data_IF_918114726702
#
_entry.id   IF_918114726702
#
_cell.length_a   1.000
_cell.length_b   1.000
_cell.length_c   1.000
_cell.angle_alpha   90.00
_cell.angle_beta   90.00
_cell.angle_gamma   90.00
#
_symmetry.space_group_name_H-M   'P 1'
#
loop_
_entity.id
_entity.type
_entity.pdbx_description
1 polymer ?
#
# COMPACT_ATOMS: atom_id res chain seq x y z
N UNK A 1 -7.43 -11.39 13.59
CA UNK A 1 -7.15 -11.91 14.59
C UNK A 1 -7.36 -10.28 15.59
N UNK A 2 -8.10 -10.32 15.91
CA UNK A 2 -8.51 -9.09 17.01
C UNK A 2 -7.66 -8.87 17.72
N UNK A 3 -7.19 -7.17 17.88
CA UNK A 3 -6.58 -6.46 18.93
C UNK A 3 -7.05 -6.11 19.71
N UNK A 4 -6.96 -6.00 21.37
CA UNK A 4 -7.65 -5.53 22.64
C UNK A 4 -7.90 -4.12 22.57
N UNK A 5 -8.75 -3.52 22.69
CA UNK A 5 -8.73 -1.80 22.48
C UNK A 5 -8.08 -1.37 22.89
N UNK A 6 -7.39 -1.67 24.43
CA UNK A 6 -6.44 -0.80 25.00
C UNK A 6 -4.72 -1.24 24.03
N UNK A 7 -4.63 -2.18 23.24
CA UNK A 7 -3.08 -1.99 22.55
C UNK A 7 -3.89 -1.64 20.79
N UNK A 8 -4.93 -1.14 20.40
CA UNK A 8 -4.95 -0.54 18.99
C UNK A 8 -4.35 0.95 18.82
N UNK A 9 -4.65 1.79 19.65
CA UNK A 9 -3.97 3.12 19.85
C UNK A 9 -2.38 2.78 19.32
N UNK A 10 -1.67 2.27 20.80
CA UNK A 10 -0.06 1.93 20.36
C UNK A 10 0.41 1.01 19.44
N UNK A 11 -0.38 0.24 18.55
CA UNK A 11 -0.19 -0.42 17.31
C UNK A 11 -0.03 0.39 16.16
N UNK A 12 -1.08 1.36 16.03
CA UNK A 12 -0.90 2.19 14.86
C UNK A 12 -0.21 2.78 14.96
N UNK A 13 0.19 3.76 16.48
CA UNK A 13 1.54 4.55 16.76
C UNK A 13 2.71 4.15 16.30
N UNK A 14 2.94 3.13 16.59
CA UNK A 14 4.52 1.76 16.54
C UNK A 14 4.54 1.92 14.70
N UNK A 15 3.37 1.14 13.92
CA UNK A 15 3.34 1.06 13.03
C UNK A 15 3.39 2.61 11.89
N UNK A 16 2.63 3.33 12.25
CA UNK A 16 3.25 4.48 11.65
C UNK A 16 4.35 5.13 11.51
N UNK A 17 4.69 5.06 13.03
CA UNK A 17 6.55 5.50 13.20
C UNK A 17 7.43 4.91 12.04
N UNK A 18 7.09 3.63 12.18
CA UNK A 18 8.20 2.59 11.52
C UNK A 18 7.85 2.30 10.12
N UNK A 19 6.36 2.94 9.59
CA UNK A 19 6.45 3.47 8.12
C UNK A 19 6.96 4.74 7.32
N UNK A 20 6.62 5.11 8.92
CA UNK A 20 8.15 7.07 8.05
C UNK A 20 9.07 7.16 8.47
N UNK A 21 9.75 6.27 9.48
CA UNK A 21 11.18 5.74 9.41
C UNK A 21 11.97 5.08 8.21
N UNK A 22 11.12 4.05 7.49
CA UNK A 22 11.24 3.55 6.70
C UNK A 22 11.65 3.77 5.17
N UNK A 23 10.55 5.01 4.76
CA UNK A 23 10.79 6.41 3.88
C UNK A 23 10.55 5.57 2.61
N UNK A 24 9.49 4.46 2.12
CA UNK A 24 8.93 4.08 1.10
C UNK A 24 9.15 5.23 0.25
N UNK A 25 9.91 4.56 -1.06
CA UNK A 25 9.94 5.31 -2.06
C UNK A 25 8.75 5.38 -3.23
N UNK A 26 8.59 5.85 -4.66
CA UNK A 26 7.82 4.88 -5.60
C UNK A 26 8.01 3.28 -6.14
N UNK A 27 8.83 2.44 -5.51
CA UNK A 27 8.93 1.68 -5.84
C UNK A 27 7.37 0.24 -4.48
N UNK A 28 7.16 1.69 -3.37
CA UNK A 28 6.40 1.07 -2.90
C UNK A 28 4.82 1.74 -2.84
N UNK A 29 4.14 1.19 -1.69
CA UNK A 29 2.52 1.87 -1.58
C UNK A 29 2.98 3.53 -1.78
N UNK A 30 2.16 4.37 -2.05
CA UNK A 30 2.10 5.67 -1.45
C UNK A 30 2.03 6.38 0.06
N UNK A 31 3.01 6.75 0.06
CA UNK A 31 3.63 6.91 2.12
C UNK A 31 2.58 7.95 2.49
N UNK A 32 2.30 8.63 1.84
CA UNK A 32 0.86 9.84 2.55
C UNK A 32 -0.22 8.71 2.85
N UNK A 33 -0.74 8.14 1.39
CA UNK A 33 -1.72 7.28 1.87
C UNK A 33 -1.79 6.16 2.72
N UNK A 34 -0.66 5.55 2.70
CA UNK A 34 -0.26 4.70 3.94
C UNK A 34 -0.49 5.43 5.16
N UNK A 35 0.49 6.46 5.59
CA UNK A 35 -0.02 7.14 6.95
C UNK A 35 -1.29 7.97 6.96
N UNK A 36 -2.01 8.72 6.00
CA UNK A 36 -3.61 8.61 6.19
C UNK A 36 -4.63 7.51 6.63
N UNK A 37 -4.07 6.53 6.06
CA UNK A 37 -4.73 5.15 6.32
C UNK A 37 -4.55 4.70 7.50
N UNK A 38 -2.83 5.28 8.13
CA UNK A 38 -3.10 4.85 9.37
C UNK A 38 -3.75 5.42 10.49
N UNK A 39 -3.77 6.86 10.05
CA UNK A 39 -4.27 8.13 10.98
C UNK A 39 -5.78 7.63 10.74
N UNK A 40 -6.14 7.24 10.13
CA UNK A 40 -7.83 7.48 9.72
C UNK A 40 -8.25 6.03 11.22
N UNK A 41 -7.52 5.24 10.87
CA UNK A 41 -7.93 3.99 11.89
C UNK A 41 -7.20 3.87 12.95
N UNK A 42 -6.80 5.16 13.36
CA UNK A 42 -6.21 5.97 14.91
C UNK A 42 -7.22 5.74 15.62
N UNK A 43 -7.27 5.05 17.19
CA UNK A 43 -8.70 5.08 17.78
C UNK A 43 -8.46 7.18 18.26
N UNK A 44 -7.53 7.68 18.03
CA UNK A 44 -6.99 8.99 18.83
C UNK A 44 -8.04 9.85 17.49
N UNK A 45 -8.17 9.63 16.27
CA UNK A 45 -8.67 9.87 15.60
C UNK A 45 -10.36 9.03 15.34
N UNK A 46 -10.33 8.26 15.21
CA UNK A 46 -11.42 7.59 15.02
C UNK A 46 -12.51 7.04 15.89
N UNK A 47 -12.04 7.25 17.17
CA UNK A 47 -12.89 6.73 18.85
C UNK A 47 -13.08 5.03 18.30
N UNK A 48 -14.41 4.94 18.61
CA UNK A 48 -14.96 3.66 18.61
C UNK A 48 -15.46 3.22 16.85
N UNK A 49 -15.32 4.42 16.53
CA UNK A 49 -16.49 4.09 14.91
C UNK A 49 -15.75 2.87 14.07
N UNK A 50 -14.38 2.91 14.16
CA UNK A 50 -13.69 1.69 13.51
C UNK A 50 -13.47 0.58 14.26
N UNK A 51 -14.07 0.47 15.42
CA UNK A 51 -13.57 -0.82 16.29
C UNK A 51 -14.65 -2.21 15.69
N UNK A 52 -14.44 -3.66 16.04
CA UNK A 52 -13.19 -3.68 16.36
C UNK A 52 -11.75 -3.83 15.87
N UNK A 53 -10.56 -3.29 16.51
CA UNK A 53 -9.31 -3.44 15.65
C UNK A 53 -8.97 -4.82 14.88
N UNK A 54 -8.47 -4.67 14.08
CA UNK A 54 -8.04 -6.14 13.42
C UNK A 54 -6.93 -6.25 12.96
N UNK A 55 -5.95 -7.60 12.76
CA UNK A 55 -4.42 -7.76 12.16
C UNK A 55 -4.22 -8.90 11.76
N UNK A 56 -3.95 -9.38 10.83
CA UNK A 56 -3.52 -10.44 10.02
C UNK A 56 -2.82 -11.26 10.39
N UNK A 57 -2.56 -12.23 10.30
CA UNK A 57 -0.70 -13.20 10.96
C UNK A 57 -0.06 -12.78 10.48
N UNK A 58 0.34 -11.57 9.75
CA UNK A 58 1.48 -10.96 9.22
C UNK A 58 2.09 -9.93 10.49
N UNK A 59 0.94 -9.76 11.38
CA UNK A 59 0.77 -8.47 11.85
C UNK A 59 0.09 -7.27 10.90
N UNK A 60 0.00 -7.31 10.18
CA UNK A 60 -0.65 -5.99 9.06
C UNK A 60 -1.94 -6.16 9.37
N UNK A 61 -2.35 -4.78 9.31
CA UNK A 61 -3.46 -4.31 9.00
C UNK A 61 -4.90 -5.08 8.80
N UNK A 62 -5.59 -5.80 9.16
CA UNK A 62 -6.82 -6.58 8.14
C UNK A 62 -7.27 -5.56 7.14
N UNK A 63 -7.36 -6.44 6.09
CA UNK A 63 -8.34 -5.99 4.92
C UNK A 63 -9.74 -5.29 5.57
N UNK A 64 -10.71 -5.91 6.08
CA UNK A 64 -11.81 -5.26 6.61
C UNK A 64 -11.96 -4.10 7.88
N UNK A 65 -10.38 -3.99 8.64
CA UNK A 65 -10.42 -2.93 9.30
C UNK A 65 -10.18 -1.72 8.57
N UNK A 66 -9.19 -1.95 7.65
CA UNK A 66 -9.21 -0.73 6.48
C UNK A 66 -10.30 -0.41 5.64
N UNK A 67 -10.89 -1.49 5.37
CA UNK A 67 -12.35 -0.74 4.54
C UNK A 67 -13.62 -0.37 5.09
N UNK A 68 -13.33 -0.57 6.45
CA UNK A 68 -14.16 0.75 7.31
C UNK A 68 -13.83 1.88 7.25
N UNK A 69 -12.59 2.18 7.17
CA UNK A 69 -11.84 3.82 6.87
C UNK A 69 -12.63 4.09 5.40
N UNK A 70 -12.31 2.95 4.78
CA UNK A 70 -12.53 3.98 3.04
C UNK A 70 -14.59 3.92 3.00
N UNK A 71 -15.16 3.20 3.67
CA UNK A 71 -16.38 3.17 3.74
C UNK A 71 -16.81 4.91 4.36
N UNK A 72 -15.90 5.01 5.40
CA UNK A 72 -16.08 6.44 6.04
C UNK A 72 -15.90 7.25 5.36
N UNK A 73 -14.30 7.35 4.50
CA UNK A 73 -14.45 8.42 3.62
C UNK A 73 -15.39 8.50 1.68
N UNK A 74 -16.12 7.52 1.86
CA UNK A 74 -16.99 7.85 0.68
C UNK A 74 -18.14 8.13 1.55
N UNK A 75 -18.53 8.13 2.37
CA UNK A 75 -19.20 8.89 3.24
C UNK A 75 -19.12 10.26 3.34
N UNK A 76 -17.98 10.46 3.76
CA UNK A 76 -17.35 12.41 4.34
C UNK A 76 -17.22 12.80 2.81
N UNK A 77 -17.07 12.18 1.95
CA UNK A 77 -17.06 12.78 -0.05
C UNK A 77 -18.30 13.12 0.29
N UNK A 78 -19.24 12.23 0.08
CA UNK A 78 -20.69 12.66 -0.17
C UNK A 78 -21.31 13.66 0.89
N UNK A 79 -20.82 14.11 1.77
CA UNK A 79 -21.31 14.69 2.69
C UNK A 79 -21.28 16.01 2.52
N UNK A 80 -22.21 16.78 2.84
CA UNK A 80 -21.82 18.50 2.83
C UNK A 80 -21.17 18.90 4.34
N UNK A 81 -19.79 19.07 4.12
CA UNK A 81 -19.59 19.97 5.28
C UNK A 81 -20.22 20.59 6.37
N UNK A 82 -21.00 21.48 5.68
CA UNK A 82 -22.09 22.65 6.54
C UNK A 82 -22.82 21.50 7.60
N UNK A 83 -23.16 20.66 7.19
CA UNK A 83 -23.62 19.38 7.68
C UNK A 83 -22.94 18.34 9.10
N UNK A 84 -21.71 18.76 9.18
CA UNK A 84 -21.17 18.26 9.82
C UNK A 84 -21.74 18.80 11.51
N UNK A 85 -21.48 17.77 12.22
CA UNK A 85 -22.27 18.06 13.74
C UNK A 85 -21.54 19.67 14.35
N UNK A 86 -21.74 20.58 14.77
CA UNK A 86 -21.49 21.83 15.17
C UNK A 86 -20.89 21.70 16.80
N UNK A 87 -20.62 22.23 17.13
CA UNK A 87 -20.09 22.28 19.07
C UNK A 87 -21.10 22.48 19.60
N UNK A 88 -22.15 23.11 19.36
CA UNK A 88 -22.95 23.04 19.79
C UNK A 88 -23.88 21.62 19.87
N UNK A 89 -24.13 21.30 19.08
CA UNK A 89 -24.94 20.15 18.79
C UNK A 89 -24.15 18.46 19.65
N UNK A 90 -22.65 18.80 19.41
CA UNK A 90 -22.24 17.93 20.03
C UNK A 90 -22.33 18.30 21.43
N UNK A 91 -21.80 19.37 22.45
CA UNK A 91 -22.58 19.53 23.49
C UNK A 91 -24.12 19.09 24.22
N UNK A 92 -24.58 19.58 22.90
CA UNK A 92 -26.31 19.25 23.77
C UNK A 92 -25.89 17.29 23.58
N UNK A 93 -25.90 16.66 22.57
CA UNK A 93 -25.75 15.41 22.49
C UNK A 93 -24.77 14.81 23.82
N UNK A 94 -23.70 15.25 24.21
CA UNK A 94 -23.08 15.06 25.36
C UNK A 94 -23.96 14.85 26.45
N UNK A 95 -24.61 15.82 26.52
CA UNK A 95 -25.86 15.99 27.71
C UNK A 95 -26.79 15.20 28.02
N UNK A 96 -26.95 14.55 27.31
CA UNK A 96 -27.50 13.64 26.94
C UNK A 96 -27.23 12.11 26.81
N UNK A 97 -26.63 12.19 26.55
CA UNK A 97 -25.73 10.70 26.21
C UNK A 97 -24.01 10.99 25.81
N UNK A 98 -23.35 10.82 26.64
CA UNK A 98 -21.97 11.26 26.47
C UNK A 98 -21.21 10.36 25.35
N UNK A 99 -21.97 9.42 25.10
CA UNK A 99 -21.42 8.00 24.39
C UNK A 99 -21.66 8.67 22.63
N UNK A 100 -22.78 9.42 22.87
CA UNK A 100 -23.36 9.98 21.51
C UNK A 100 -22.36 10.77 21.29
N UNK A 101 -22.63 11.80 22.37
CA UNK A 101 -21.75 13.07 22.01
C UNK A 101 -19.99 12.62 21.29
N UNK A 102 -19.61 11.63 21.68
CA UNK A 102 -18.23 11.12 21.46
C UNK A 102 -18.44 10.69 20.00
N UNK A 103 -18.81 10.18 20.28
CA UNK A 103 -19.40 9.06 18.67
C UNK A 103 -19.34 10.39 17.19
N UNK A 104 -20.25 11.66 17.67
CA UNK A 104 -20.36 12.35 16.88
C UNK A 104 -18.93 13.28 17.07
N UNK A 105 -18.13 13.71 17.53
CA UNK A 105 -16.96 14.33 17.78
C UNK A 105 -16.25 13.84 16.79
N UNK A 106 -15.58 12.29 16.98
CA UNK A 106 -15.01 11.71 16.59
C UNK A 106 -15.37 11.24 14.82
N UNK A 107 -16.91 11.37 14.46
CA UNK A 107 -17.13 10.76 13.31
C UNK A 107 -16.30 12.43 12.42
N UNK A 108 -17.09 13.53 13.31
CA UNK A 108 -16.34 14.92 12.55
C UNK A 108 -14.83 14.64 12.12
N UNK A 109 -14.43 14.43 13.47
CA UNK A 109 -12.42 14.55 13.12
C UNK A 109 -11.97 13.51 12.14
N UNK A 110 -12.61 12.23 11.86
CA UNK A 110 -12.59 11.42 10.72
C UNK A 110 -12.74 12.09 9.76
N UNK A 111 -14.03 12.48 9.54
CA UNK A 111 -14.62 13.19 8.01
C UNK A 111 -13.69 14.31 7.73
N UNK A 112 -13.77 15.05 8.41
CA UNK A 112 -12.44 16.44 8.15
C UNK A 112 -11.12 15.51 7.48
N UNK A 113 -10.95 14.94 8.16
CA UNK A 113 -9.63 14.18 7.77
C UNK A 113 -9.73 13.25 6.49
N UNK A 114 -10.78 12.54 6.21
CA UNK A 114 -11.26 11.80 5.07
C UNK A 114 -11.52 12.49 3.34
N UNK A 115 -12.21 14.25 3.84
CA UNK A 115 -12.51 14.15 2.81
C UNK A 115 -11.93 15.00 1.58
N UNK A 116 -10.03 15.14 2.09
CA UNK A 116 -9.51 15.86 1.41
C UNK A 116 -7.82 14.86 1.01
N UNK A 117 -7.85 14.22 1.31
CA UNK A 117 -7.25 12.74 1.26
C UNK A 117 -7.30 11.65 0.90
N UNK A 118 -6.03 10.89 0.36
CA UNK A 118 -6.33 9.48 0.04
C UNK A 118 -5.89 8.65 0.67
N UNK A 119 -6.86 7.47 0.52
CA UNK A 119 -6.66 6.07 1.46
C UNK A 119 -6.01 5.27 0.49
N UNK A 120 -5.56 4.15 1.20
CA UNK A 120 -5.00 2.95 0.49
C UNK A 120 -5.93 2.30 -0.63
N UNK A 121 -5.50 2.10 -1.52
CA UNK A 121 -6.83 0.91 -2.10
C UNK A 121 -6.35 -0.11 -2.40
N UNK A 122 -7.66 -1.28 -1.87
CA UNK A 122 -7.54 -2.50 -2.22
C UNK A 122 -6.57 -2.64 -3.48
N UNK A 123 -6.99 -2.26 -4.58
CA UNK A 123 -6.57 -2.91 -5.71
C UNK A 123 -6.52 -1.15 -6.87
N UNK A 124 -5.96 -0.72 -7.41
CA UNK A 124 -5.41 0.39 -7.92
C UNK A 124 -4.70 0.39 -9.27
N UNK A 125 -4.88 0.91 -10.52
CA UNK A 125 -3.71 1.02 -11.50
C UNK A 125 -3.82 2.56 -11.84
N UNK A 126 -2.78 3.00 -11.92
CA UNK A 126 -2.44 4.23 -12.64
C UNK A 126 -1.36 4.29 -13.53
N UNK A 127 -1.26 4.58 -14.59
CA UNK A 127 -0.59 4.89 -15.80
C UNK A 127 -0.42 6.33 -15.91
N UNK A 128 0.83 6.43 -16.08
CA UNK A 128 1.55 7.78 -16.43
C UNK A 128 2.33 7.78 -17.53
N UNK A 129 2.26 8.65 -18.37
CA UNK A 129 3.35 8.98 -19.67
C UNK A 129 4.37 9.97 -19.23
N UNK A 130 5.91 9.61 -19.48
CA UNK A 130 6.49 10.06 -19.33
C UNK A 130 7.19 10.62 -20.51
N UNK A 131 7.31 10.36 -21.43
CA UNK A 131 7.73 10.94 -22.98
C UNK A 131 6.75 9.88 -24.15
N UNK A 132 5.94 10.42 -24.92
CA UNK A 132 4.85 9.97 -26.07
C UNK A 132 5.11 10.87 -27.12
N UNK A 133 5.06 10.25 -28.14
CA UNK A 133 4.97 10.93 -29.49
C UNK A 133 4.44 9.99 -30.85
N UNK A 134 4.52 10.41 -31.86
CA UNK A 134 3.92 9.51 -32.80
C UNK A 134 4.44 8.45 -33.48
N UNK A 135 5.59 7.99 -33.28
CA UNK A 135 6.93 7.09 -32.57
C UNK A 135 5.89 5.83 -31.64
N UNK A 136 5.64 6.45 -30.50
CA UNK A 136 5.71 5.48 -29.28
C UNK A 136 6.23 6.38 -28.46
N UNK A 137 6.82 5.61 -27.15
CA UNK A 137 7.15 6.57 -25.70
C UNK A 137 7.21 5.23 -24.78
N UNK A 138 7.49 5.88 -23.40
CA UNK A 138 7.71 5.11 -22.65
C UNK A 138 6.08 5.70 -21.47
N UNK A 139 5.93 4.23 -20.96
CA UNK A 139 4.61 4.10 -20.19
C UNK A 139 5.37 3.54 -18.60
N UNK A 140 4.88 4.98 -17.58
CA UNK A 140 4.60 4.31 -16.22
C UNK A 140 3.16 3.45 -15.55
N UNK A 141 3.52 2.46 -15.35
CA UNK A 141 2.39 1.60 -14.79
C UNK A 141 2.46 1.18 -13.14
N UNK A 142 1.62 1.32 -12.00
CA UNK A 142 1.37 1.43 -11.20
C UNK A 142 0.57 0.31 -10.55
N UNK A 143 0.54 -0.46 -10.33
CA UNK A 143 -0.41 -1.61 -9.69
C UNK A 143 -0.01 -1.45 -7.32
N UNK A 144 -1.41 -0.86 -7.23
CA UNK A 144 -1.21 -0.97 -6.35
C UNK A 144 -2.52 -2.11 -4.85
N UNK A 145 -1.62 -2.91 -4.35
CA UNK A 145 -2.69 -3.97 -3.83
C UNK A 145 -2.32 -4.00 -2.44
N UNK A 146 -3.37 -4.49 -1.57
CA UNK A 146 -3.48 -5.10 -0.50
C UNK A 146 -3.30 -6.29 -0.67
N UNK A 147 -2.81 -6.94 0.19
CA UNK A 147 -2.71 -8.31 -0.62
C UNK A 147 -3.27 -9.57 0.76
N UNK A 148 -3.98 -10.62 0.49
CA UNK A 148 -4.59 -11.49 1.32
C UNK A 148 -4.07 -12.03 2.32
N UNK A 149 -2.08 -11.91 2.11
CA UNK A 149 -1.49 -12.03 3.82
C UNK A 149 -0.96 -10.67 4.55
N UNK A 150 -2.22 -9.53 3.72
CA UNK A 150 -1.96 -8.38 4.78
C UNK A 150 -0.89 -7.51 4.28
N UNK A 151 0.21 -7.53 3.33
CA UNK A 151 0.93 -6.96 3.04
C UNK A 151 0.28 -5.91 2.04
N UNK A 152 1.56 -4.58 2.16
CA UNK A 152 0.97 -3.55 0.83
C UNK A 152 1.65 -3.56 -0.08
N UNK A 153 1.24 -3.57 -1.32
CA UNK A 153 1.94 -4.14 -2.31
C UNK A 153 2.10 -3.09 -3.63
N UNK A 154 3.45 -2.70 -3.85
CA UNK A 154 2.81 -2.20 -5.32
C UNK A 154 3.59 -3.06 -6.15
N UNK A 155 3.29 -3.22 -7.49
CA UNK A 155 3.74 -2.95 -8.77
C UNK A 155 4.17 -2.69 -9.14
N UNK A 156 5.60 -2.27 -9.93
CA UNK A 156 5.80 -0.92 -11.14
C UNK A 156 6.64 -1.66 -12.23
N UNK A 157 5.57 -0.92 -13.91
CA UNK A 157 6.04 -1.36 -14.81
C UNK A 157 6.59 -0.28 -15.39
N UNK A 158 7.79 -0.03 -15.64
CA UNK A 158 8.14 0.79 -17.00
C UNK A 158 8.20 0.17 -18.33
N UNK A 159 7.09 0.37 -19.56
CA UNK A 159 7.09 0.46 -20.41
C UNK A 159 7.20 1.21 -21.61
N UNK A 160 8.36 0.76 -22.72
CA UNK A 160 8.77 1.43 -24.24
C UNK A 160 7.16 0.31 -25.06
N UNK A 161 6.22 1.73 -25.19
CA UNK A 161 5.21 1.36 -25.84
C UNK A 161 5.69 2.02 -27.25
N UNK A 162 4.68 0.93 -28.04
CA UNK A 162 4.70 1.79 -29.80
C UNK A 162 3.79 2.71 -29.56
N UNK A 163 3.14 3.42 -30.65
CA UNK A 163 2.55 4.55 -31.22
C UNK A 163 0.40 4.28 -30.70
N UNK A 164 0.79 2.98 -30.45
CA UNK A 164 -0.64 2.71 -30.44
C UNK A 164 -0.64 1.00 -29.56
N UNK A 165 -0.25 1.43 -28.55
CA UNK A 165 -0.16 -0.18 -27.42
C UNK A 165 -1.42 -0.66 -26.94
N UNK A 166 -1.32 -1.76 -26.61
CA UNK A 166 -2.41 -2.76 -26.36
C UNK A 166 -2.63 -2.48 -25.18
N UNK A 167 -4.24 -2.51 -24.69
CA UNK A 167 -4.50 -2.38 -23.21
C UNK A 167 -4.15 -1.20 -22.79
N UNK A 168 -3.65 0.15 -23.67
CA UNK A 168 -3.91 1.31 -22.76
C UNK A 168 -4.50 1.94 -24.10
N UNK A 169 -5.42 3.60 -23.54
CA UNK A 169 -5.77 4.87 -24.10
C UNK A 169 -5.09 5.56 -23.77
N UNK A 170 -4.53 6.59 -24.67
CA UNK A 170 -4.03 7.89 -24.56
C UNK A 170 -4.75 9.23 -25.05
N UNK A 171 -5.11 9.61 -24.46
CA UNK A 171 -6.09 10.89 -24.67
C UNK A 171 -5.39 11.88 -25.64
N UNK A 172 -5.86 13.10 -26.45
CA UNK A 172 -4.90 14.43 -26.78
C UNK A 172 -4.28 15.17 -25.81
N UNK A 173 -4.50 15.63 -24.15
CA UNK A 173 -3.51 15.75 -23.44
C UNK A 173 -2.58 15.01 -23.26
N UNK A 174 -2.57 13.81 -23.85
CA UNK A 174 -1.58 12.90 -23.18
C UNK A 174 -1.67 11.86 -22.14
N UNK A 175 -2.53 12.25 -21.88
CA UNK A 175 -3.44 11.07 -20.28
C UNK A 175 -3.30 9.50 -21.03
N UNK A 176 -2.97 8.73 -20.31
CA UNK A 176 -2.75 7.30 -20.42
C UNK A 176 -3.57 6.75 -19.08
N UNK A 177 -4.53 5.67 -19.66
CA UNK A 177 -5.19 4.89 -18.97
C UNK A 177 -4.98 3.50 -19.27
N UNK A 178 -4.94 2.41 -18.59
CA UNK A 178 -4.85 0.69 -18.73
C UNK A 178 -6.59 0.55 -18.99
N UNK A 179 -6.85 -0.13 -20.20
CA UNK A 179 -7.78 -1.33 -19.65
C UNK A 179 -8.41 -2.14 -18.62
N UNK A 180 -9.37 -2.49 -18.49
CA UNK A 180 -10.08 -3.30 -17.58
C UNK A 180 -9.05 -4.65 -17.68
N UNK A 181 -8.73 -5.04 -18.86
CA UNK A 181 -8.10 -6.31 -19.12
C UNK A 181 -6.67 -6.61 -18.63
N UNK A 182 -5.62 -5.48 -18.11
CA UNK A 182 -5.02 -5.33 -17.96
C UNK A 182 -4.32 -5.44 -16.47
N UNK A 183 -5.61 -4.56 -15.18
CA UNK A 183 -6.02 -4.99 -14.06
C UNK A 183 -6.59 -6.48 -14.01
N UNK A 184 -6.71 -6.92 -14.48
CA UNK A 184 -7.01 -8.44 -14.32
C UNK A 184 -5.78 -9.79 -14.72
N UNK A 185 -5.39 -8.94 -15.26
CA UNK A 185 -3.57 -9.72 -15.65
C UNK A 185 -2.98 -9.54 -14.27
N UNK A 186 -2.63 -8.44 -13.74
CA UNK A 186 -2.55 -7.69 -12.71
C UNK A 186 -2.11 -8.26 -11.49
N UNK A 187 -4.15 -8.14 -11.62
CA UNK A 187 -4.72 -9.12 -9.75
C UNK A 187 -4.56 -10.71 -9.75
N UNK A 188 -4.61 -11.42 -11.18
CA UNK A 188 -4.64 -12.93 -11.32
C UNK A 188 -2.86 -13.20 -10.93
N UNK A 189 -1.75 -12.36 -11.51
CA UNK A 189 -0.70 -12.57 -11.55
C UNK A 189 0.84 -12.12 -10.67
N UNK A 190 -0.28 -11.27 -9.29
CA UNK A 190 0.93 -10.19 -8.81
C UNK A 190 1.84 -11.35 -8.35
N UNK A 191 1.78 -12.08 -7.62
CA UNK A 191 2.42 -13.05 -7.11
C UNK A 191 3.18 -14.38 -7.41
N UNK A 192 3.14 -13.92 -8.92
CA UNK A 192 4.04 -15.12 -9.83
C UNK A 192 5.39 -14.09 -10.09
N UNK A 193 6.68 -14.98 -10.17
CA UNK A 193 7.86 -14.53 -10.30
C UNK A 193 7.91 -13.44 -10.87
N UNK A 194 8.58 -12.47 -11.10
CA UNK A 194 9.08 -11.40 -11.94
C UNK A 194 9.26 -11.54 -13.36
N UNK A 195 10.07 -12.46 -13.70
CA UNK A 195 10.65 -13.06 -14.84
C UNK A 195 9.44 -13.69 -16.19
N UNK A 196 7.81 -13.99 -15.12
CA UNK A 196 7.08 -14.76 -16.08
C UNK A 196 6.34 -13.56 -16.31
N UNK A 197 6.03 -12.74 -14.79
CA UNK A 197 4.87 -11.33 -15.38
C UNK A 197 5.56 -10.65 -16.13
N UNK A 198 7.04 -10.31 -16.21
CA UNK A 198 7.23 -9.78 -17.50
C UNK A 198 7.10 -10.46 -18.96
N UNK A 199 7.31 -11.16 -19.61
CA UNK A 199 6.63 -11.96 -20.36
C UNK A 199 4.92 -11.93 -20.73
N UNK A 200 4.13 -11.97 -19.55
CA UNK A 200 2.77 -11.74 -19.41
C UNK A 200 2.24 -10.46 -19.89
N UNK A 201 3.02 -9.67 -19.16
CA UNK A 201 2.73 -7.95 -19.87
C UNK A 201 3.03 -7.83 -21.09
N UNK A 202 4.28 -8.16 -21.59
CA UNK A 202 4.91 -8.07 -23.04
C UNK A 202 4.10 -8.30 -23.82
N UNK A 203 3.12 -9.65 -23.93
CA UNK A 203 2.63 -10.64 -24.54
C UNK A 203 0.92 -9.59 -24.39
N UNK A 204 0.02 -9.50 -23.48
CA UNK A 204 -0.82 -8.81 -23.22
C UNK A 204 -0.54 -7.35 -23.92
N UNK A 205 0.44 -6.44 -23.64
CA UNK A 205 -0.06 -5.17 -23.87
C UNK A 205 1.13 -4.61 -25.20
N UNK A 206 1.47 -6.12 -25.86
CA UNK A 206 2.46 -5.50 -26.90
C UNK A 206 3.78 -4.45 -26.51
N UNK A 207 4.23 -4.43 -25.85
CA UNK A 207 5.03 -3.46 -24.95
C UNK A 207 6.64 -4.18 -25.12
N UNK A 208 7.63 -3.68 -25.10
CA UNK A 208 8.79 -4.16 -24.27
C UNK A 208 8.89 -3.65 -22.79
N UNK A 209 8.99 -4.29 -22.13
CA UNK A 209 9.46 -4.18 -20.33
C UNK A 209 10.53 -3.94 -20.39
N UNK A 210 10.83 -2.28 -19.78
CA UNK A 210 12.14 -2.03 -19.62
C UNK A 210 12.31 -2.28 -17.74
N UNK A 211 11.78 -2.24 -17.11
CA UNK A 211 11.69 -2.26 -15.55
C UNK A 211 10.31 -3.02 -15.50
N UNK A 212 10.59 -3.96 -14.30
CA UNK A 212 9.51 -4.86 -13.23
C UNK A 212 9.96 -4.79 -11.99
N UNK A 213 9.18 -3.76 -11.34
CA UNK A 213 9.53 -4.35 -9.64
C UNK A 213 8.23 -4.61 -8.89
N UNK A 214 8.66 -5.20 -7.97
CA UNK A 214 7.65 -5.58 -6.74
C UNK A 214 8.11 -5.48 -5.30
N UNK A 215 7.36 -4.05 -4.66
CA UNK A 215 7.91 -3.47 -3.49
C UNK A 215 6.46 -3.87 -2.64
N UNK A 216 7.17 -3.83 -1.36
CA UNK A 216 6.00 -4.40 -0.29
C UNK A 216 6.52 -4.00 0.92
N UNK A 217 5.17 -3.30 2.12
CA UNK A 217 5.31 -2.62 3.28
C UNK A 217 4.98 -4.15 4.13
N UNK A 218 5.50 -4.59 4.82
CA UNK A 218 5.44 -6.24 5.93
C UNK A 218 6.03 -7.20 6.08
N UNK A 219 5.79 -8.01 6.69
CA UNK A 219 5.05 -8.65 8.28
C UNK A 219 5.52 -7.11 9.26
N UNK A 220 4.75 -7.05 9.79
CA UNK A 220 4.99 -6.24 11.18
C UNK A 220 4.87 -6.29 12.62
N UNK A 221 5.99 -7.30 12.84
CA UNK A 221 5.77 -8.05 13.75
C UNK A 221 5.73 -6.89 15.28
N UNK A 222 4.28 -7.29 16.02
CA UNK A 222 4.28 -6.44 17.05
C UNK A 222 4.33 -7.46 18.07
N UNK A 223 4.19 -7.19 19.57
CA UNK A 223 4.69 -8.27 20.33
C UNK A 223 3.21 -8.98 20.93
N UNK A 224 3.63 -10.23 20.96
CA UNK A 224 2.52 -11.41 20.96
C UNK A 224 1.70 -11.54 19.90
N UNK A 225 2.93 -11.59 18.96
CA UNK A 225 2.19 -12.20 17.58
C UNK A 225 3.65 -13.40 17.54
N UNK A 226 3.06 -14.57 16.81
CA UNK A 226 3.58 -15.67 16.53
C UNK A 226 4.50 -15.69 15.73
N UNK A 227 5.82 -15.49 15.46
CA UNK A 227 6.59 -15.76 14.26
C UNK A 227 6.91 -16.55 13.98
N UNK A 228 6.76 -16.72 12.37
CA UNK A 228 7.62 -17.73 11.52
C UNK A 228 8.59 -18.70 12.13
N UNK A 229 9.00 -19.84 11.87
CA UNK A 229 9.90 -20.93 12.14
C UNK A 229 11.18 -19.87 11.55
N UNK A 230 11.18 -19.23 10.60
CA UNK A 230 12.59 -19.16 9.95
C UNK A 230 13.42 -17.85 10.27
N UNK A 231 12.33 -16.83 11.30
CA UNK A 231 12.73 -15.75 11.99
C UNK A 231 13.59 -15.88 12.81
N UNK A 232 14.90 -15.20 12.71
CA UNK A 232 15.47 -15.34 14.11
C UNK A 232 14.94 -14.70 15.14
N UNK A 233 15.19 -15.55 16.59
CA UNK A 233 14.40 -14.86 17.55
C UNK A 233 14.86 -13.38 17.87
N UNK A 234 16.11 -12.75 18.27
CA UNK A 234 16.49 -11.56 17.89
C UNK A 234 15.40 -10.57 17.38
N UNK A 235 14.93 -10.78 16.57
CA UNK A 235 14.06 -10.05 15.56
C UNK A 235 12.56 -9.77 16.53
N UNK A 236 12.13 -10.89 16.97
CA UNK A 236 11.00 -10.98 17.60
C UNK A 236 11.06 -10.54 18.72
N UNK A 237 11.86 -10.02 19.44
CA UNK A 237 11.73 -9.31 20.63
C UNK A 237 11.37 -7.46 20.76
N UNK A 238 11.19 -7.18 19.40
CA UNK A 238 11.35 -5.39 19.14
C UNK A 238 10.25 -5.68 18.39
N UNK A 239 9.43 -4.71 18.08
CA UNK A 239 8.57 -4.22 17.02
C UNK A 239 9.86 -4.02 15.63
N UNK A 240 9.16 -5.03 14.82
CA UNK A 240 10.01 -4.68 13.36
C UNK A 240 8.85 -5.00 12.56
N UNK A 241 9.04 -3.32 11.64
CA UNK A 241 8.44 -3.89 10.13
C UNK A 241 9.08 -3.86 9.19
N UNK A 242 9.21 -4.59 8.04
CA UNK A 242 9.60 -4.75 6.55
C UNK A 242 9.23 -3.98 5.47
N UNK A 243 10.35 -3.71 5.00
CA UNK A 243 10.25 -2.82 3.54
C UNK A 243 11.27 -3.77 2.57
N UNK A 244 10.67 -4.29 1.57
CA UNK A 244 11.14 -5.04 0.57
C UNK A 244 10.85 -4.14 -0.38
N UNK A 245 11.94 -4.99 -1.89
CA UNK A 245 11.84 -4.69 -3.04
C UNK A 245 12.33 -5.60 -3.96
N UNK A 246 11.67 -6.37 -4.79
CA UNK A 246 12.44 -6.78 -6.16
C UNK A 246 12.35 -6.16 -7.20
N UNK A 247 12.94 -6.36 -8.15
CA UNK A 247 13.40 -5.71 -9.72
C UNK A 247 13.85 -6.60 -10.68
N UNK A 248 13.57 -6.43 -11.58
CA UNK A 248 14.56 -6.90 -12.54
C UNK A 248 14.06 -6.01 -13.84
N UNK A 249 14.90 -5.48 -14.28
CA UNK A 249 15.48 -4.17 -15.56
C UNK A 249 16.40 -3.81 -16.34
N UNK A 250 16.25 -2.91 -17.38
CA UNK A 250 17.76 -2.96 -17.98
C UNK A 250 18.63 -2.44 -17.91
N UNK A 251 17.99 -0.81 -16.48
CA UNK A 251 19.06 -0.28 -16.17
C UNK A 251 19.94 -0.68 -15.12
N UNK A 252 19.61 -1.96 -14.81
CA UNK A 252 20.32 -2.37 -13.51
C UNK A 252 21.67 -3.00 -14.33
N UNK A 253 23.07 -2.46 -13.91
CA UNK A 253 24.34 -2.38 -14.77
C UNK A 253 25.21 -4.08 -14.40
N UNK A 254 24.66 -4.21 -12.80
CA UNK A 254 25.06 -5.68 -12.38
C UNK A 254 24.03 -6.04 -11.37
N UNK A 255 23.59 -7.85 -11.34
CA UNK A 255 22.86 -8.69 -10.79
C UNK A 255 23.40 -8.14 -8.93
N UNK A 256 22.71 -7.98 -8.21
CA UNK A 256 22.77 -7.36 -6.78
C UNK A 256 21.78 -7.78 -5.69
N UNK A 257 22.14 -8.16 -4.72
CA UNK A 257 21.21 -8.54 -3.67
C UNK A 257 21.95 -7.39 -2.15
N UNK A 258 20.81 -6.73 -1.75
CA UNK A 258 20.72 -6.15 -0.36
C UNK A 258 20.09 -6.84 0.55
N UNK A 259 18.97 -7.67 0.74
CA UNK A 259 18.06 -8.51 1.29
C UNK A 259 18.74 -9.41 2.08
N UNK A 260 19.81 -8.94 3.33
CA UNK A 260 19.62 -9.69 4.45
C UNK A 260 19.38 -11.24 4.83
N UNK A 261 18.36 -11.33 4.67
CA UNK A 261 16.95 -12.68 4.65
C UNK A 261 17.31 -13.14 3.22
N UNK A 262 17.61 -12.66 2.68
CA UNK A 262 17.62 -13.34 0.81
C UNK A 262 19.31 -13.12 0.48
N UNK A 263 20.15 -13.75 1.00
CA UNK A 263 21.32 -13.43 0.23
C UNK A 263 22.26 -14.03 -0.90
N UNK A 264 21.14 -14.83 -1.78
CA UNK A 264 20.87 -15.35 -3.28
C UNK A 264 20.07 -15.20 -4.22
N UNK A 265 20.07 -14.08 -5.25
CA UNK A 265 19.90 -14.12 -6.43
C UNK A 265 18.34 -14.97 -6.83
N UNK A 266 17.61 -14.94 -7.25
CA UNK A 266 16.67 -16.26 -8.57
C UNK A 266 17.45 -16.19 -9.21
N UNK A 267 17.12 -17.50 -9.76
CA UNK A 267 17.51 -18.29 -11.61
C UNK A 267 17.51 -17.22 -12.55
N UNK A 268 17.72 -16.98 -13.87
CA UNK A 268 18.23 -16.52 -14.46
C UNK A 268 16.91 -15.11 -14.85
N UNK A 269 17.83 -13.97 -15.21
CA UNK A 269 16.70 -13.03 -15.47
C UNK A 269 16.04 -13.08 -16.89
N UNK A 270 14.93 -12.25 -17.40
CA UNK A 270 14.49 -12.12 -18.91
C UNK A 270 15.84 -11.45 -19.86
N UNK A 271 16.08 -12.02 -21.03
CA UNK A 271 16.97 -11.58 -21.49
C UNK A 271 16.99 -10.01 -21.84
N UNK A 272 18.42 -9.64 -21.56
CA UNK A 272 18.77 -8.01 -21.84
C UNK A 272 18.19 -7.25 -20.34
N UNK A 273 17.71 -7.84 -19.14
CA UNK A 273 17.26 -7.54 -17.77
C UNK A 273 18.32 -7.92 -16.97
N UNK A 274 18.13 -7.32 -15.67
CA UNK A 274 19.05 -7.54 -14.44
C UNK A 274 18.47 -7.97 -12.74
N UNK A 275 18.77 -8.41 -11.84
CA UNK A 275 18.25 -8.58 -10.77
C UNK A 275 18.42 -7.55 -9.85
N UNK A 276 17.71 -6.82 -9.42
CA UNK A 276 18.15 -5.94 -7.98
C UNK A 276 16.88 -6.76 -6.66
N UNK A 277 17.58 -6.89 -5.61
CA UNK A 277 16.82 -7.41 -4.63
C UNK A 277 17.08 -6.18 -3.29
N UNK A 278 16.46 -5.59 -2.47
CA UNK A 278 16.62 -5.06 -1.40
C UNK A 278 15.44 -5.06 -0.36
N UNK A 279 15.90 -5.19 0.74
CA UNK A 279 14.79 -5.25 2.15
C UNK A 279 15.60 -4.19 3.56
N UNK A 280 14.48 -3.22 3.57
CA UNK A 280 15.00 -2.39 5.24
C UNK A 280 14.26 -2.91 6.51
N UNK A 281 14.69 -2.18 7.60
CA UNK A 281 13.50 -2.82 8.66
C UNK A 281 13.91 -1.56 9.23
N UNK A 282 12.56 -1.52 9.72
CA UNK A 282 12.12 -0.38 11.13
C UNK A 282 12.43 -1.65 12.41
N UNK A 283 13.16 -1.22 13.27
CA UNK A 283 12.98 -1.98 14.24
C UNK A 283 13.04 -1.08 15.52
N UNK A 284 11.96 -1.67 16.47
CA UNK A 284 13.06 -0.51 18.21
C UNK A 284 14.00 -1.72 18.42
N UNK A 285 15.03 -1.25 18.86
CA UNK A 285 16.17 -1.73 19.64
C UNK A 285 15.57 -2.97 21.16
N UNK A 286 16.03 -3.73 21.32
CA UNK A 286 16.09 -4.61 22.31
C UNK A 286 16.41 -3.88 23.57
N UNK A 287 16.23 -3.18 24.40
CA UNK A 287 16.85 -2.18 25.81
C UNK A 287 17.07 -3.31 26.73
#
# INVERSE_FOLDING_TARGET
MELPQARSGPYVRALRAAVDALAPDEDHVPLRRALTHLEAIDPATSGDLLAPAEITTSGMPAYTWLERARAEQILARRSDPARDPQDAEIRRASSLDPALGARMRDRRALHRLLRHQELLSATEVTVATRAFGADGGRLAVHYDRMAPDGRWLRLRLELDAPARPRSFTIDAAGRASADESLRHLLTRHFAVPLPALVRQVADATGCRVARCGRGWIGPFWFPGIALPEEVPPELGAGLLLNLAVEVVADDIEHPRTLDPLHPFLPADAPDGLSWFLSRRFAATGVA
#
